data_IF_815576708468
#
_entry.id   IF_815576708468
#
_cell.length_a   1.000
_cell.length_b   1.000
_cell.length_c   1.000
_cell.angle_alpha   90.00
_cell.angle_beta   90.00
_cell.angle_gamma   90.00
#
_symmetry.space_group_name_H-M   'P 1'
#
loop_
_entity.id
_entity.type
_entity.pdbx_description
1 polymer ?
#
# COMPACT_ATOMS: atom_id res chain seq x y z
N UNK A 1 30.40 -25.36 -59.34
CA UNK A 1 29.91 -26.05 -57.83
C UNK A 1 29.66 -24.92 -56.69
N UNK A 2 28.40 -24.50 -57.00
CA UNK A 2 27.41 -23.34 -55.96
C UNK A 2 28.26 -23.88 -54.64
N UNK A 3 28.75 -22.46 -53.89
CA UNK A 3 28.38 -23.02 -52.08
C UNK A 3 27.51 -21.93 -51.41
N UNK A 4 26.43 -21.63 -51.03
CA UNK A 4 25.86 -20.92 -50.72
C UNK A 4 26.61 -20.16 -49.18
N UNK A 5 26.57 -19.24 -48.90
CA UNK A 5 26.61 -18.62 -47.79
C UNK A 5 25.55 -17.96 -47.27
N UNK A 6 24.84 -18.31 -45.86
CA UNK A 6 23.75 -17.62 -45.01
C UNK A 6 24.43 -16.68 -44.40
N UNK A 7 23.91 -15.79 -44.46
CA UNK A 7 23.81 -14.64 -43.45
C UNK A 7 23.83 -14.64 -41.96
N UNK A 8 24.79 -14.64 -40.91
CA UNK A 8 24.79 -14.44 -39.62
C UNK A 8 23.28 -13.45 -38.85
N UNK A 9 22.87 -14.26 -38.35
CA UNK A 9 22.14 -13.26 -37.31
C UNK A 9 22.58 -12.45 -37.24
N UNK A 10 22.11 -10.96 -36.67
CA UNK A 10 22.62 -10.48 -35.52
C UNK A 10 21.85 -10.92 -34.65
N UNK A 11 22.30 -10.79 -33.42
CA UNK A 11 21.52 -10.66 -31.71
C UNK A 11 21.13 -9.19 -31.38
N UNK A 12 19.83 -8.88 -31.20
CA UNK A 12 19.43 -7.82 -31.00
C UNK A 12 19.55 -7.50 -29.72
N UNK A 13 19.70 -6.50 -29.27
CA UNK A 13 20.39 -6.05 -27.64
C UNK A 13 19.05 -5.82 -26.96
N UNK A 14 18.44 -5.90 -25.92
CA UNK A 14 17.68 -6.14 -25.21
C UNK A 14 17.76 -3.91 -25.01
N UNK A 15 17.03 -3.44 -25.30
CA UNK A 15 16.75 -2.05 -24.77
C UNK A 15 16.82 -1.59 -23.13
N UNK A 16 17.68 -1.03 -23.23
CA UNK A 16 17.81 -0.53 -21.39
C UNK A 16 16.64 -0.09 -21.09
N UNK A 17 15.54 -0.36 -20.63
CA UNK A 17 14.06 1.03 -20.20
C UNK A 17 14.58 1.84 -19.07
N UNK A 18 14.88 2.99 -19.53
CA UNK A 18 14.98 4.42 -18.68
C UNK A 18 13.83 3.72 -17.70
N UNK A 19 14.75 4.04 -16.16
CA UNK A 19 13.95 4.42 -15.17
C UNK A 19 13.15 5.92 -15.27
N UNK A 20 11.94 5.92 -15.52
CA UNK A 20 10.99 6.81 -15.18
C UNK A 20 10.58 7.10 -13.97
N UNK A 21 10.73 8.38 -13.33
CA UNK A 21 10.38 8.71 -12.29
C UNK A 21 8.70 8.36 -12.17
N UNK A 22 8.44 7.71 -10.63
CA UNK A 22 7.22 7.71 -10.64
C UNK A 22 6.42 8.78 -10.73
N UNK A 23 5.26 8.73 -11.57
CA UNK A 23 4.38 9.41 -12.32
C UNK A 23 3.53 9.99 -10.58
N UNK A 24 3.33 11.29 -10.18
CA UNK A 24 2.59 11.11 -9.53
C UNK A 24 0.83 10.94 -9.54
N UNK A 25 0.16 10.26 -8.98
CA UNK A 25 -0.89 9.78 -9.12
C UNK A 25 -2.04 11.11 -9.62
N UNK A 26 -2.64 11.13 -10.71
CA UNK A 26 -3.88 12.16 -11.03
C UNK A 26 -5.11 12.28 -10.34
N UNK A 27 -5.63 13.07 -10.20
CA UNK A 27 -6.89 12.93 -9.84
C UNK A 27 -8.22 12.01 -10.28
N UNK A 28 -7.58 11.59 -11.46
CA UNK A 28 -8.12 10.82 -12.19
C UNK A 28 -8.60 9.37 -11.31
N UNK A 29 -7.11 9.15 -11.23
CA UNK A 29 -6.82 7.69 -10.42
C UNK A 29 -7.03 7.43 -9.00
N UNK A 30 -7.40 8.52 -8.62
CA UNK A 30 -7.89 8.92 -7.27
C UNK A 30 -9.66 8.79 -7.20
N UNK A 31 -10.19 9.33 -8.29
CA UNK A 31 -11.68 9.05 -9.01
C UNK A 31 -11.58 7.67 -8.91
N UNK A 32 -10.76 7.27 -9.96
CA UNK A 32 -11.23 5.70 -10.55
C UNK A 32 -10.72 4.53 -9.15
N UNK A 33 -9.99 4.72 -8.81
CA UNK A 33 -9.82 3.84 -7.21
C UNK A 33 -11.46 4.39 -5.91
N UNK A 34 -12.02 5.80 -5.34
CA UNK A 34 -12.60 6.19 -5.42
C UNK A 34 -14.12 5.08 -5.56
N UNK A 35 -14.49 5.58 -6.88
CA UNK A 35 -15.12 4.39 -7.41
C UNK A 35 -15.14 2.89 -7.90
N UNK A 36 -13.84 2.45 -7.75
CA UNK A 36 -13.78 1.06 -7.77
C UNK A 36 -14.04 0.66 -5.99
N UNK A 37 -13.44 1.62 -5.28
CA UNK A 37 -14.25 1.45 -3.43
C UNK A 37 -15.49 1.62 -3.08
N UNK A 38 -16.18 2.02 -3.72
CA UNK A 38 -17.42 2.54 -3.61
C UNK A 38 -18.23 0.94 -4.61
N UNK A 39 -17.88 0.13 -5.09
CA UNK A 39 -17.90 -0.90 -5.67
C UNK A 39 -18.71 -2.13 -4.46
N UNK A 40 -17.43 -1.63 -4.16
CA UNK A 40 -17.15 -3.11 -3.09
C UNK A 40 -18.27 -2.87 -2.02
N UNK A 41 -18.64 -1.98 -1.97
CA UNK A 41 -20.21 -1.76 -1.16
C UNK A 41 -21.13 -2.84 -1.15
N UNK A 42 -21.78 -3.21 -1.94
CA UNK A 42 -21.93 -4.03 -2.35
C UNK A 42 -22.01 -5.66 -1.97
N UNK A 43 -21.00 -6.14 -1.78
CA UNK A 43 -20.23 -7.66 -1.13
C UNK A 43 -20.78 -7.73 0.65
N UNK A 44 -22.17 -7.93 1.01
CA UNK A 44 -22.50 -7.97 2.08
C UNK A 44 -22.39 -7.53 3.34
N UNK A 45 -23.30 -7.52 4.16
CA UNK A 45 -23.15 -7.29 5.41
C UNK A 45 -22.25 -7.11 6.35
N UNK A 46 -20.91 -5.93 6.69
CA UNK A 46 -20.52 -6.08 7.42
C UNK A 46 -19.26 -5.11 6.75
N UNK A 47 -18.37 -4.27 8.04
CA UNK A 47 -17.46 -3.52 7.43
C UNK A 47 -15.98 -4.14 6.57
N UNK A 48 -15.42 -3.78 5.45
CA UNK A 48 -14.18 -3.99 5.31
C UNK A 48 -13.26 -3.74 5.90
N UNK A 49 -12.07 -5.04 5.79
CA UNK A 49 -11.25 -4.56 6.66
C UNK A 49 -9.79 -4.04 5.55
N UNK A 50 -9.20 -2.80 6.15
CA UNK A 50 -8.02 -2.02 5.32
C UNK A 50 -7.15 -2.20 6.50
N UNK A 51 -5.80 -2.50 5.74
CA UNK A 51 -4.83 -2.19 6.33
C UNK A 51 -4.04 -1.28 5.35
N UNK A 52 -4.07 0.07 6.68
CA UNK A 52 -3.61 1.15 5.90
C UNK A 52 -2.12 1.78 6.14
N UNK A 53 -0.90 1.38 5.50
CA UNK A 53 0.34 1.52 5.74
C UNK A 53 1.12 2.53 5.56
N UNK A 54 2.38 3.17 6.15
CA UNK A 54 2.67 4.42 6.17
C UNK A 54 4.19 4.42 6.02
N UNK A 55 4.98 5.06 4.91
CA UNK A 55 6.39 4.87 5.10
C UNK A 55 6.46 6.51 6.25
N UNK A 56 7.17 6.38 7.52
CA UNK A 56 6.83 7.82 8.69
C UNK A 56 8.87 7.68 8.28
N UNK A 57 9.99 7.83 7.32
CA UNK A 57 11.10 7.91 7.35
C UNK A 57 11.40 9.23 7.28
N UNK A 58 12.31 9.46 7.31
CA UNK A 58 12.75 11.40 7.14
C UNK A 58 12.65 11.50 5.42
N UNK A 59 12.33 11.03 4.84
CA UNK A 59 12.50 11.48 3.26
C UNK A 59 10.87 12.08 3.09
N UNK A 60 10.06 11.45 3.84
CA UNK A 60 8.62 11.88 3.92
C UNK A 60 8.58 13.47 4.55
N UNK A 61 9.57 13.89 5.52
CA UNK A 61 9.18 15.17 6.17
C UNK A 61 8.25 15.86 5.38
N UNK A 62 9.14 16.43 4.08
CA UNK A 62 8.25 17.10 3.45
C UNK A 62 6.93 17.21 2.99
N UNK A 63 6.92 15.97 2.96
CA UNK A 63 5.12 16.17 2.31
C UNK A 63 4.34 15.29 3.38
N UNK A 64 4.63 15.40 4.44
CA UNK A 64 3.98 14.55 5.59
C UNK A 64 2.94 15.18 5.83
N UNK A 65 2.57 16.47 5.61
CA UNK A 65 1.68 17.19 6.73
C UNK A 65 0.41 17.16 5.31
N UNK A 66 0.85 17.19 3.77
CA UNK A 66 0.38 16.71 2.41
C UNK A 66 -0.53 15.78 2.51
N UNK A 67 0.21 14.51 3.25
CA UNK A 67 -0.35 13.18 3.09
C UNK A 67 -1.12 13.11 3.56
N UNK A 68 -0.80 13.46 5.74
CA UNK A 68 -2.23 13.75 6.38
C UNK A 68 -3.40 13.90 5.73
N UNK A 69 -3.19 15.46 5.42
CA UNK A 69 -4.50 15.77 4.85
C UNK A 69 -5.25 15.54 3.68
N UNK A 70 -4.59 14.42 2.65
CA UNK A 70 -4.80 14.28 1.67
C UNK A 70 -5.78 12.85 2.09
N UNK A 71 -4.62 11.84 2.87
CA UNK A 71 -5.63 10.99 3.90
C UNK A 71 -6.62 11.23 4.41
N UNK A 72 -6.76 12.31 5.01
CA UNK A 72 -8.18 12.28 6.30
C UNK A 72 -9.45 12.90 5.15
N UNK A 73 -8.99 13.28 3.66
CA UNK A 73 -9.73 13.60 3.26
C UNK A 73 -10.74 12.02 2.21
N UNK A 74 -9.60 11.01 2.13
CA UNK A 74 -9.73 9.65 1.76
C UNK A 74 -10.42 9.34 2.67
N UNK A 75 -10.89 9.04 3.63
CA UNK A 75 -10.91 8.54 5.17
C UNK A 75 -12.47 9.25 5.19
N UNK A 76 -12.67 10.21 4.86
CA UNK A 76 -13.74 10.89 5.06
C UNK A 76 -15.26 10.53 3.87
N UNK A 77 -13.98 10.26 2.73
CA UNK A 77 -14.89 9.84 1.91
C UNK A 77 -15.90 8.40 1.78
N UNK A 78 -14.68 7.76 2.00
CA UNK A 78 -14.85 6.26 2.54
C UNK A 78 -15.82 5.93 3.67
N UNK A 79 -15.85 6.84 4.90
CA UNK A 79 -17.03 6.91 6.11
C UNK A 79 -18.40 7.01 5.02
N UNK A 80 -18.22 8.06 4.64
CA UNK A 80 -20.04 8.68 3.26
C UNK A 80 -20.06 6.89 2.93
N UNK A 81 -19.74 6.02 2.31
CA UNK A 81 -19.70 4.38 1.87
C UNK A 81 -19.65 3.71 2.36
N UNK A 82 -20.45 3.56 3.34
CA UNK A 82 -20.63 2.82 4.92
C UNK A 82 -19.96 1.88 5.85
N UNK A 83 -19.05 2.41 6.03
CA UNK A 83 -17.76 2.55 7.33
C UNK A 83 -16.60 1.54 6.46
N UNK A 84 -15.52 1.38 6.90
CA UNK A 84 -14.25 0.56 6.99
C UNK A 84 -13.62 0.51 8.19
N UNK A 85 -13.42 -0.71 8.32
CA UNK A 85 -12.67 -1.14 9.46
C UNK A 85 -11.20 -0.81 9.23
N UNK A 86 -10.14 0.25 9.49
CA UNK A 86 -8.95 0.13 9.03
C UNK A 86 -8.02 0.29 10.50
N UNK A 87 -6.69 -0.61 9.70
CA UNK A 87 -5.86 -0.33 10.85
C UNK A 87 -4.60 0.38 10.24
N UNK A 88 -4.02 1.25 11.11
CA UNK A 88 -2.86 1.96 11.09
C UNK A 88 -1.77 1.42 10.79
N UNK A 89 -0.85 1.28 10.26
CA UNK A 89 0.74 0.53 10.47
C UNK A 89 2.03 1.70 10.08
N UNK A 90 2.62 1.75 10.68
CA UNK A 90 3.91 2.38 10.19
C UNK A 90 5.12 1.90 10.16
N UNK A 91 6.18 2.20 9.56
CA UNK A 91 7.40 2.10 10.07
C UNK A 91 8.10 3.55 10.07
N UNK A 92 9.28 3.40 10.72
CA UNK A 92 10.53 4.40 10.58
C UNK A 92 11.60 3.92 11.62
N UNK A 93 12.80 4.58 11.71
CA UNK A 93 13.83 4.50 12.01
C UNK A 93 14.65 2.94 11.47
N UNK A 94 15.41 2.45 12.32
CA UNK A 94 16.54 1.20 11.68
C UNK A 94 15.33 -0.19 12.56
N UNK A 95 14.11 -0.82 12.08
CA UNK A 95 13.42 -1.54 13.21
C UNK A 95 11.89 -1.39 13.81
N UNK A 96 11.79 -0.14 13.55
CA UNK A 96 10.59 0.24 14.40
C UNK A 96 9.31 0.59 13.23
N UNK A 97 8.39 -1.07 13.17
CA UNK A 97 7.23 -1.08 12.28
C UNK A 97 6.32 -1.37 13.61
N UNK A 98 5.06 -0.37 13.01
CA UNK A 98 4.13 -0.53 14.61
C UNK A 98 2.42 -0.65 13.74
N UNK A 99 2.00 -1.86 14.39
CA UNK A 99 0.56 -1.64 14.20
C UNK A 99 -0.31 -0.62 15.47
N UNK A 100 -1.19 -0.15 14.62
CA UNK A 100 -2.36 0.43 15.76
C UNK A 100 -3.29 -0.44 15.78
N UNK A 101 -4.62 -0.06 16.95
CA UNK A 101 -5.82 -0.67 16.64
C UNK A 101 -6.83 -0.93 15.50
N UNK A 102 -7.09 -1.48 15.48
CA UNK A 102 -8.19 -1.57 14.46
C UNK A 102 -9.95 -0.12 14.75
N UNK A 103 -9.60 0.74 13.62
CA UNK A 103 -10.90 1.48 13.70
C UNK A 103 -11.65 1.79 12.88
N UNK A 104 -13.20 2.64 13.06
CA UNK A 104 -13.86 2.39 12.16
C UNK A 104 -14.18 3.93 11.63
N UNK A 105 -13.81 4.78 12.73
CA UNK A 105 -14.19 6.23 12.68
C UNK A 105 -12.92 7.41 11.94
N UNK A 106 -13.13 8.43 10.82
CA UNK A 106 -11.95 8.74 10.54
C UNK A 106 -11.23 9.50 11.45
N UNK A 107 -11.92 10.00 12.37
CA UNK A 107 -11.28 10.59 13.40
C UNK A 107 -10.60 10.23 14.11
N UNK A 108 -10.50 8.78 15.05
CA UNK A 108 -9.71 8.20 15.54
C UNK A 108 -8.66 7.95 14.67
N UNK A 109 -8.16 7.61 13.39
CA UNK A 109 -7.81 7.85 12.37
C UNK A 109 -6.56 8.54 12.44
N UNK A 110 -7.00 9.96 12.20
CA UNK A 110 -6.52 10.98 12.19
C UNK A 110 -5.55 11.23 13.31
N UNK A 111 -6.66 10.88 14.83
CA UNK A 111 -5.89 11.34 15.95
C UNK A 111 -4.54 10.29 16.19
N UNK A 112 -4.77 8.45 15.58
CA UNK A 112 -3.73 7.96 15.75
C UNK A 112 -2.42 8.40 14.61
N UNK A 113 -2.67 9.58 13.39
CA UNK A 113 -1.55 9.74 12.23
C UNK A 113 -0.82 10.87 12.97
N UNK A 114 -1.72 12.10 13.62
CA UNK A 114 -0.95 13.23 14.04
C UNK A 114 -0.01 12.91 15.40
N UNK A 115 -0.06 11.77 15.95
CA UNK A 115 0.81 11.23 16.78
C UNK A 115 2.17 10.31 16.21
N UNK A 116 2.09 10.49 14.90
CA UNK A 116 3.47 10.27 14.28
C UNK A 116 4.35 11.04 13.96
N UNK A 117 5.16 10.65 14.52
CA UNK A 117 6.49 12.10 14.21
C UNK A 117 7.54 11.00 12.94
N UNK A 118 8.50 11.63 11.83
CA UNK A 118 9.13 10.90 10.67
C UNK A 118 10.25 10.95 11.53
N UNK A 119 11.11 9.90 10.90
CA UNK A 119 12.63 9.66 11.39
C UNK A 119 13.30 8.79 10.85
N UNK A 120 14.51 9.12 10.40
CA UNK A 120 15.75 8.76 9.81
C UNK A 120 15.46 7.14 10.18
N UNK A 121 15.73 6.16 8.92
CA UNK A 121 16.19 5.25 8.84
C UNK A 121 16.02 4.30 7.52
N UNK A 122 15.39 3.30 7.28
CA UNK A 122 15.55 2.09 6.15
C UNK A 122 13.91 1.95 6.03
N UNK A 123 13.90 1.72 4.79
CA UNK A 123 12.25 0.91 4.35
C UNK A 123 12.10 -0.13 4.97
N UNK A 124 10.92 -0.81 5.72
CA UNK A 124 10.36 -2.27 6.46
C UNK A 124 9.12 -2.60 5.68
N UNK A 125 9.26 -2.68 4.01
CA UNK A 125 7.87 -2.86 3.75
C UNK A 125 7.73 -4.31 3.87
N UNK A 126 8.90 -5.26 3.86
CA UNK A 126 8.44 -6.81 4.40
C UNK A 126 7.90 -7.35 5.41
N UNK A 127 8.01 -5.86 6.70
CA UNK A 127 7.75 -6.18 7.77
C UNK A 127 6.09 -5.37 7.95
N UNK A 128 5.74 -4.63 7.08
CA UNK A 128 4.45 -4.68 6.66
C UNK A 128 3.59 -5.62 6.22
N UNK A 129 3.90 -6.34 5.19
CA UNK A 129 3.35 -7.39 3.92
C UNK A 129 3.06 -8.38 4.91
N UNK A 130 4.31 -8.75 6.12
CA UNK A 130 4.22 -9.83 7.15
C UNK A 130 2.94 -9.56 8.12
N UNK A 131 2.94 -8.60 8.34
CA UNK A 131 1.74 -8.01 9.55
C UNK A 131 0.82 -8.73 8.46
N UNK A 132 0.46 -7.79 7.33
CA UNK A 132 -0.71 -8.24 6.42
C UNK A 132 -1.19 -9.00 6.55
N UNK A 133 -0.02 -10.39 5.94
CA UNK A 133 -0.45 -11.96 5.76
C UNK A 133 -0.64 -12.09 7.14
N UNK A 134 -0.41 -11.93 7.93
CA UNK A 134 -0.88 -12.20 9.77
C UNK A 134 -2.28 -12.07 10.01
N UNK A 135 -2.10 -11.20 9.60
CA UNK A 135 -4.05 -10.56 10.09
C UNK A 135 -4.71 -10.66 9.19
N UNK A 136 -4.65 -10.74 7.40
CA UNK A 136 -5.29 -11.78 6.85
C UNK A 136 -6.06 -13.08 7.40
N UNK A 137 -5.06 -13.90 8.02
CA UNK A 137 -5.61 -15.26 8.09
C UNK A 137 -6.59 -15.18 9.30
N UNK A 138 -6.86 -14.23 10.04
CA UNK A 138 -7.49 -13.77 11.11
C UNK A 138 -9.14 -13.62 10.15
N UNK A 139 -10.50 -14.32 10.98
CA UNK A 139 -11.13 -14.26 10.63
C UNK A 139 -11.83 -12.64 11.00
N UNK A 140 -12.84 -12.23 10.69
CA UNK A 140 -13.60 -10.70 10.57
C UNK A 140 -14.50 -10.99 12.11
N UNK A 141 -14.01 -9.85 12.96
CA UNK A 141 -15.47 -10.33 14.24
C UNK A 141 -16.67 -9.85 13.87
N UNK A 142 -17.29 -9.18 12.72
CA UNK A 142 -18.31 -8.72 12.59
C UNK A 142 -18.61 -10.08 11.28
N UNK A 143 -17.96 -10.78 10.30
CA UNK A 143 -18.32 -11.78 9.75
C UNK A 143 -16.98 -12.82 9.74
N UNK A 144 -17.31 -13.78 10.54
CA UNK A 144 -16.52 -14.46 10.50
C UNK A 144 -16.00 -16.13 9.54
N UNK A 145 -17.18 -15.65 8.82
CA UNK A 145 -16.74 -16.61 7.02
C UNK A 145 -15.86 -15.56 6.28
N UNK A 146 -14.93 -13.93 6.90
CA UNK A 146 -14.38 -13.49 6.20
C UNK A 146 -12.89 -13.10 6.55
N UNK A 147 -11.98 -13.01 5.90
CA UNK A 147 -11.14 -12.54 6.54
C UNK A 147 -11.19 -11.04 7.35
N UNK A 148 -10.22 -11.04 8.26
CA UNK A 148 -9.85 -9.92 8.44
C UNK A 148 -9.63 -8.46 7.68
N UNK A 149 -8.51 -9.07 6.85
CA UNK A 149 -8.45 -7.81 5.76
C UNK A 149 -8.52 -8.36 4.53
N UNK A 150 -9.26 -7.52 3.48
CA UNK A 150 -9.88 -7.08 2.58
C UNK A 150 -8.89 -6.75 1.58
N UNK A 151 -7.91 -5.90 2.16
CA UNK A 151 -6.96 -4.72 1.47
C UNK A 151 -5.76 -4.44 2.27
N UNK A 152 -4.86 -3.91 1.69
CA UNK A 152 -3.35 -2.90 1.86
C UNK A 152 -3.61 -1.94 1.12
N UNK A 153 -3.18 -1.06 1.51
CA UNK A 153 -3.18 0.09 1.03
C UNK A 153 -1.54 0.85 1.48
N UNK A 154 -0.49 1.03 0.39
CA UNK A 154 0.65 1.33 1.28
C UNK A 154 1.33 2.66 0.27
N UNK A 155 1.62 3.49 1.50
CA UNK A 155 1.73 4.93 1.14
C UNK A 155 3.64 5.50 1.06
N UNK A 156 4.24 5.36 0.40
CA UNK A 156 6.31 5.32 0.58
C UNK A 156 6.48 6.15 -0.75
N UNK A 157 8.12 6.61 -0.51
CA UNK A 157 8.46 7.18 -1.70
C UNK A 157 9.75 6.32 -1.90
N UNK A 158 10.03 5.24 -1.06
CA UNK A 158 11.38 4.43 -1.71
C UNK A 158 11.12 3.02 -1.52
N UNK A 159 11.95 1.96 -1.61
CA UNK A 159 11.76 0.47 -1.28
C UNK A 159 13.08 0.13 -2.02
N UNK A 160 14.09 0.00 -0.58
CA UNK A 160 15.36 -0.38 -0.51
C UNK A 160 15.59 -1.83 -0.01
N UNK A 161 14.40 -2.68 -0.08
CA UNK A 161 14.40 -3.90 0.25
C UNK A 161 14.53 -5.03 -1.21
N UNK A 162 14.99 -6.30 -1.03
CA UNK A 162 14.54 -7.14 -2.63
C UNK A 162 13.59 -7.08 -2.55
N UNK A 163 13.27 -6.78 -4.20
CA UNK A 163 11.91 -6.71 -4.74
C UNK A 163 11.50 -8.40 -4.74
N UNK A 164 11.99 -9.21 -4.88
CA UNK A 164 11.85 -10.69 -5.15
C UNK A 164 10.63 -11.35 -4.13
N UNK A 165 11.91 -10.88 -2.75
CA UNK A 165 11.25 -11.29 -1.72
C UNK A 165 9.96 -10.35 -0.89
N UNK A 166 9.88 -9.22 -1.80
CA UNK A 166 8.80 -7.93 -1.27
C UNK A 166 7.51 -8.65 -2.12
N UNK A 167 7.26 -9.47 -3.52
CA UNK A 167 6.55 -9.80 -4.69
C UNK A 167 6.48 -11.55 -4.01
N UNK A 168 7.44 -12.53 -3.51
CA UNK A 168 7.20 -13.28 -2.71
C UNK A 168 5.93 -12.84 -1.70
N UNK A 169 6.19 -12.08 -0.54
CA UNK A 169 5.51 -12.25 0.36
C UNK A 169 3.73 -11.24 0.14
N UNK A 170 3.98 -10.23 -0.84
CA UNK A 170 2.98 -9.74 -1.52
C UNK A 170 1.78 -10.77 -1.48
N UNK A 171 2.53 -11.61 -2.60
CA UNK A 171 1.76 -13.19 -3.62
C UNK A 171 1.09 -13.90 -2.13
N UNK A 172 1.44 -13.76 -0.85
CA UNK A 172 0.55 -14.31 -0.33
C UNK A 172 -0.61 -13.69 0.52
N UNK A 173 -0.79 -12.77 0.49
CA UNK A 173 -2.02 -11.75 0.52
C UNK A 173 -3.65 -12.14 -0.22
#
# INVERSE_FOLDING_TARGET
MSRDITPKQTAATPDKKSGGTPAVSSSSDISHFLQAASKLKNRGDGAGGLIFALDATMSRGHTWDEAQKLQAEMFNAVEATGGLDVQLVYFRGYGECRAAKWVTRPAALRDLMTGIDTRGGQTQIGKVLSHAVKESGKMNPQNPDRSRVDALVFVGDAMEENADELCHRAGQL
#
